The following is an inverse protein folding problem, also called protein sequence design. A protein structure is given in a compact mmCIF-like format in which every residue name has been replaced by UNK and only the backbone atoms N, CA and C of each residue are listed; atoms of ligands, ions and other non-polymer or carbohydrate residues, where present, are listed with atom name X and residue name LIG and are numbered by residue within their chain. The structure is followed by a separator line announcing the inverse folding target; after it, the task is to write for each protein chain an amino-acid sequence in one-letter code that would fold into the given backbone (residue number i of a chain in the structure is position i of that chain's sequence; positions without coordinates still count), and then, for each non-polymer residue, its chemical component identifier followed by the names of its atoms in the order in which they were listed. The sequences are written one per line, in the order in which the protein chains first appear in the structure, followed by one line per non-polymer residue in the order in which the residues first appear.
data_IF_430273075180
#
_entry.id   IF_430273075180
#
_cell.length_a   1.000
_cell.length_b   1.000
_cell.length_c   1.000
_cell.angle_alpha   90.00
_cell.angle_beta   90.00
_cell.angle_gamma   90.00
#
_symmetry.space_group_name_H-M   'P 1'
#
loop_
_entity.id
_entity.type
_entity.pdbx_description
1 polymer ?
#
# COMPACT_ATOMS: atom_id res chain seq x y z
N UNK A 1 2.47 25.16 -75.48
CA UNK A 1 0.71 26.11 -75.00
C UNK A 1 0.59 24.97 -73.70
N UNK A 2 1.69 25.47 -72.39
CA UNK A 2 1.61 24.38 -71.29
C UNK A 2 0.78 25.44 -70.05
N UNK A 3 -0.34 24.75 -69.40
CA UNK A 3 -0.74 25.29 -68.55
C UNK A 3 -1.09 24.69 -67.43
N UNK A 4 0.06 24.61 -66.38
CA UNK A 4 0.68 23.76 -65.14
C UNK A 4 -0.42 24.33 -64.03
N UNK A 5 -1.71 23.52 -63.61
CA UNK A 5 -2.82 23.63 -62.26
C UNK A 5 -1.57 23.65 -61.23
N UNK A 6 -0.66 24.39 -59.95
CA UNK A 6 -0.29 24.40 -59.20
C UNK A 6 -1.39 24.53 -58.15
N UNK A 7 -1.46 22.74 -57.62
CA UNK A 7 -2.01 22.56 -56.59
C UNK A 7 -1.23 23.24 -55.23
N UNK A 8 -1.57 24.05 -54.89
CA UNK A 8 -1.07 25.13 -54.01
C UNK A 8 -0.63 24.61 -52.56
N UNK A 9 0.59 24.18 -51.67
CA UNK A 9 0.96 23.68 -50.50
C UNK A 9 0.07 24.12 -49.46
N UNK A 10 -0.73 24.80 -49.34
CA UNK A 10 -1.39 25.56 -48.16
C UNK A 10 -2.27 24.59 -47.48
N UNK A 11 -3.15 23.86 -48.30
CA UNK A 11 -4.24 22.98 -47.98
C UNK A 11 -3.45 21.35 -47.56
N UNK A 12 -2.30 21.22 -47.65
CA UNK A 12 -1.88 19.67 -47.13
C UNK A 12 -1.74 19.88 -45.97
N UNK A 13 -0.92 21.32 -45.07
CA UNK A 13 -1.02 21.79 -44.07
C UNK A 13 -1.63 22.35 -43.10
N UNK A 14 -2.67 22.52 -43.56
CA UNK A 14 -3.88 22.13 -42.70
C UNK A 14 -5.10 21.35 -42.24
N UNK A 15 -4.38 20.24 -42.76
CA UNK A 15 -4.83 18.76 -42.88
C UNK A 15 -4.09 17.99 -41.93
N UNK A 16 -2.97 18.37 -42.03
CA UNK A 16 -1.46 18.38 -40.72
C UNK A 16 -1.97 18.98 -39.86
N UNK A 17 -2.41 20.23 -39.70
CA UNK A 17 -2.39 20.60 -38.16
C UNK A 17 -4.07 20.02 -37.40
N UNK A 18 -4.70 20.04 -38.30
CA UNK A 18 -5.90 19.45 -37.68
C UNK A 18 -6.03 18.28 -37.24
N UNK A 19 -4.87 17.19 -37.47
CA UNK A 19 -4.68 15.40 -37.35
C UNK A 19 -3.71 16.13 -36.19
N UNK A 20 -3.11 16.66 -35.85
CA UNK A 20 -2.07 16.68 -34.55
C UNK A 20 -2.76 17.76 -33.42
N UNK A 21 -4.05 18.27 -33.48
CA UNK A 21 -5.12 18.38 -32.78
C UNK A 21 -6.15 17.64 -32.57
N UNK A 22 -6.36 16.53 -33.06
CA UNK A 22 -7.29 15.31 -32.75
C UNK A 22 -6.81 13.91 -32.50
N UNK A 23 -5.92 14.06 -32.38
CA UNK A 23 -4.91 12.62 -31.69
C UNK A 23 -3.69 13.38 -30.69
N UNK A 24 -4.21 13.65 -30.23
CA UNK A 24 -3.58 14.53 -28.93
C UNK A 24 -5.11 14.52 -27.81
N UNK A 25 -5.59 12.99 -27.60
CA UNK A 25 -6.63 12.74 -26.17
C UNK A 25 -5.38 12.96 -25.30
N UNK A 26 -5.99 14.15 -24.77
CA UNK A 26 -5.74 14.20 -23.17
C UNK A 26 -5.27 13.00 -22.56
N UNK A 27 -3.33 12.92 -22.75
CA UNK A 27 -2.59 12.08 -21.51
C UNK A 27 -2.63 13.48 -20.51
N UNK A 28 -3.66 13.07 -19.74
CA UNK A 28 -3.42 13.76 -18.68
C UNK A 28 -2.06 12.84 -17.52
N UNK A 29 -0.69 13.32 -18.14
CA UNK A 29 0.31 12.31 -17.00
C UNK A 29 -0.14 13.42 -15.61
N UNK A 30 -0.91 13.19 -14.95
CA UNK A 30 -1.05 13.23 -13.37
C UNK A 30 0.21 13.81 -13.08
N UNK A 31 0.59 15.49 -13.30
CA UNK A 31 1.61 15.64 -11.88
C UNK A 31 1.74 15.47 -10.99
N UNK A 32 2.75 14.34 -10.25
CA UNK A 32 2.56 14.03 -8.72
C UNK A 32 1.41 15.43 -7.69
N UNK A 33 0.36 14.88 -7.72
CA UNK A 33 -0.17 15.76 -6.85
C UNK A 33 0.56 16.19 -5.67
N UNK A 34 1.72 17.36 -5.79
CA UNK A 34 1.74 18.44 -4.52
C UNK A 34 0.53 18.67 -4.12
N UNK A 35 -0.52 18.01 -2.66
CA UNK A 35 -1.13 18.20 -2.40
C UNK A 35 -0.59 19.18 -0.92
N UNK A 36 -1.27 20.37 -0.62
CA UNK A 36 -0.85 21.51 0.00
C UNK A 36 -0.97 21.05 1.65
N UNK A 37 -1.51 20.14 1.59
CA UNK A 37 -2.34 19.50 2.65
C UNK A 37 -1.13 18.33 3.79
N UNK A 38 -0.42 17.72 2.39
CA UNK A 38 0.79 16.87 2.86
C UNK A 38 2.04 18.14 3.44
N UNK A 39 2.32 17.61 4.70
CA UNK A 39 3.55 18.52 5.18
C UNK A 39 4.98 17.93 6.04
N UNK A 40 5.69 17.92 6.05
CA UNK A 40 6.93 17.66 7.33
C UNK A 40 5.80 18.40 8.89
N UNK A 41 6.25 17.14 9.60
CA UNK A 41 5.66 17.32 10.51
C UNK A 41 6.18 18.44 11.88
N UNK A 42 7.62 18.79 10.82
CA UNK A 42 8.14 19.92 11.42
C UNK A 42 7.63 21.77 11.24
N UNK A 43 6.52 21.20 10.54
CA UNK A 43 5.45 22.80 10.12
C UNK A 43 4.24 22.41 11.46
N UNK A 44 4.34 21.21 11.73
CA UNK A 44 3.09 21.18 12.63
C UNK A 44 3.11 22.06 14.04
N UNK A 45 2.04 22.80 14.33
CA UNK A 45 1.60 23.55 16.06
C UNK A 45 2.37 22.37 16.92
N UNK A 46 2.47 23.14 17.98
CA UNK A 46 2.90 22.54 18.88
C UNK A 46 1.77 21.76 19.74
N UNK A 47 0.37 22.20 19.65
CA UNK A 47 -1.38 21.54 20.24
C UNK A 47 -1.84 22.22 18.99
N UNK A 48 -2.25 20.98 18.50
CA UNK A 48 -3.57 21.29 17.37
C UNK A 48 -5.29 20.26 18.15
N UNK A 49 -5.52 20.30 17.13
CA UNK A 49 -7.04 20.01 17.40
C UNK A 49 -8.05 19.26 15.78
N UNK A 50 -8.27 18.48 16.23
CA UNK A 50 -8.53 17.40 15.12
C UNK A 50 -10.30 16.55 15.25
N UNK A 51 -11.25 16.51 14.31
CA UNK A 51 -12.18 15.81 14.75
C UNK A 51 -11.84 14.19 14.64
N UNK A 52 -10.90 13.54 13.79
CA UNK A 52 -10.55 12.62 13.55
C UNK A 52 -8.81 12.78 13.12
N UNK A 53 -8.39 11.41 14.24
CA UNK A 53 -6.58 11.34 14.45
C UNK A 53 -6.61 10.13 13.68
N UNK A 54 -6.30 10.14 12.58
CA UNK A 54 -5.76 8.60 11.94
C UNK A 54 -4.19 8.72 12.35
N UNK A 55 -3.61 7.53 12.97
CA UNK A 55 -2.16 6.92 12.80
C UNK A 55 -1.28 5.74 12.18
N UNK A 56 -0.85 6.37 11.33
CA UNK A 56 -0.61 5.34 9.99
C UNK A 56 -1.00 6.26 8.49
N UNK A 57 -0.35 6.27 8.16
CA UNK A 57 -1.09 6.49 6.43
C UNK A 57 -0.37 5.60 5.79
N UNK A 58 -0.82 4.26 6.17
CA UNK A 58 -0.57 3.00 5.12
C UNK A 58 -1.72 2.98 4.48
N UNK A 59 -2.35 2.06 3.94
CA UNK A 59 -3.14 1.59 2.95
C UNK A 59 -4.67 1.98 3.78
N UNK A 60 -5.26 1.48 4.26
CA UNK A 60 -6.41 1.29 5.46
C UNK A 60 -6.47 3.16 5.02
N UNK A 61 -5.29 3.46 5.93
CA UNK A 61 -5.30 5.00 6.59
C UNK A 61 -5.73 5.67 5.83
N UNK A 62 -4.92 5.69 4.68
CA UNK A 62 -5.53 6.69 3.21
C UNK A 62 -6.70 6.77 3.11
N UNK A 63 -7.35 5.19 2.60
CA UNK A 63 -8.67 5.50 2.20
C UNK A 63 -9.23 6.24 3.56
N UNK A 64 -9.23 5.89 4.69
CA UNK A 64 -10.09 6.16 6.07
C UNK A 64 -10.29 7.82 5.78
N UNK A 65 -9.13 8.28 5.72
CA UNK A 65 -8.54 9.70 5.75
C UNK A 65 -9.53 10.75 4.53
N UNK A 66 -9.50 10.14 3.19
CA UNK A 66 -9.95 10.82 2.05
C UNK A 66 -11.51 10.55 2.41
N UNK A 67 -12.14 9.68 3.06
CA UNK A 67 -13.78 9.25 3.46
C UNK A 67 -13.87 10.44 4.48
N UNK A 68 -13.28 10.33 5.57
CA UNK A 68 -13.52 11.54 6.56
C UNK A 68 -13.58 13.11 6.37
N UNK A 69 -12.63 13.21 5.76
CA UNK A 69 -12.48 14.60 5.61
C UNK A 69 -13.63 15.26 4.74
N UNK A 70 -14.65 14.71 4.11
CA UNK A 70 -15.62 15.30 3.88
C UNK A 70 -16.43 16.14 4.56
N UNK A 71 -16.24 15.86 5.47
CA UNK A 71 -17.58 15.96 6.78
C UNK A 71 -16.87 16.14 7.79
N UNK A 72 -15.51 16.21 8.00
CA UNK A 72 -14.81 16.33 9.47
C UNK A 72 -13.18 16.73 9.28
N UNK A 73 -12.47 17.59 10.62
CA UNK A 73 -11.23 17.66 10.26
C UNK A 73 -10.58 16.50 10.78
N UNK A 74 -9.54 15.82 9.62
CA UNK A 74 -8.49 14.85 10.00
C UNK A 74 -7.56 15.48 9.66
N UNK A 75 -6.66 14.87 10.67
CA UNK A 75 -4.77 14.45 10.78
C UNK A 75 -4.58 12.93 10.63
N UNK A 76 -3.23 13.24 9.52
CA UNK A 76 -3.11 11.81 9.44
C UNK A 76 -1.17 11.76 9.78
N UNK A 77 -0.82 11.16 10.63
CA UNK A 77 0.58 11.09 11.14
C UNK A 77 1.05 9.83 10.83
N UNK A 78 1.85 10.21 9.41
CA UNK A 78 2.83 9.54 8.89
C UNK A 78 4.29 9.15 9.25
N UNK A 79 4.86 7.98 9.66
CA UNK A 79 6.29 8.35 10.65
C UNK A 79 7.30 8.54 10.03
N UNK A 80 7.22 8.17 7.98
CA UNK A 80 8.30 8.76 6.82
C UNK A 80 7.71 9.56 6.23
N UNK A 81 8.74 9.38 5.17
CA UNK A 81 8.44 10.24 3.94
C UNK A 81 7.25 9.75 2.74
N UNK A 82 7.12 10.34 1.68
CA UNK A 82 6.16 9.90 0.66
C UNK A 82 6.91 9.65 -0.70
N UNK A 83 6.19 8.25 -1.19
CA UNK A 83 6.67 7.99 -2.22
C UNK A 83 6.85 8.75 -3.60
N UNK A 84 6.61 10.04 -3.18
CA UNK A 84 6.19 10.90 -4.42
C UNK A 84 7.41 11.89 -4.77
N UNK A 85 8.13 11.83 -3.84
CA UNK A 85 9.35 12.58 -3.85
C UNK A 85 10.53 11.72 -4.86
N UNK A 86 10.96 10.67 -4.93
CA UNK A 86 11.08 9.79 -6.02
C UNK A 86 10.16 8.57 -6.77
N UNK A 87 9.31 9.18 -7.54
CA UNK A 87 8.45 8.07 -8.32
C UNK A 87 9.49 7.16 -9.31
N UNK A 88 10.55 7.05 -9.29
CA UNK A 88 11.33 5.87 -10.05
C UNK A 88 11.21 4.82 -9.35
N UNK A 89 11.70 4.78 -8.08
CA UNK A 89 11.41 4.03 -7.27
C UNK A 89 10.04 3.22 -6.49
N UNK A 90 9.13 3.66 -7.72
CA UNK A 90 8.18 2.58 -7.20
C UNK A 90 7.86 2.21 -8.66
N UNK A 91 8.59 2.24 -9.72
CA UNK A 91 7.98 1.95 -10.88
C UNK A 91 7.86 0.27 -10.47
N UNK A 92 7.47 -0.09 -11.70
CA UNK A 92 7.42 -1.63 -11.76
C UNK A 92 8.71 -2.53 -11.91
N UNK A 93 9.80 -1.41 -12.42
CA UNK A 93 11.03 -2.22 -12.90
C UNK A 93 12.00 -2.01 -11.78
N UNK A 94 11.45 -1.41 -10.56
CA UNK A 94 12.44 -0.96 -9.50
C UNK A 94 11.71 -2.13 -8.35
N UNK A 95 10.22 -2.76 -8.30
CA UNK A 95 9.99 -3.34 -7.36
C UNK A 95 10.65 -3.96 -6.29
N UNK A 96 11.90 -5.19 -6.84
CA UNK A 96 12.04 -5.75 -6.23
C UNK A 96 13.38 -5.00 -5.28
N UNK A 97 14.63 -3.90 -6.06
CA UNK A 97 15.31 -2.82 -5.65
C UNK A 97 14.51 -2.13 -4.56
N UNK A 98 13.66 -1.59 -4.39
CA UNK A 98 12.74 -0.75 -3.62
C UNK A 98 12.77 -1.49 -2.41
N UNK A 99 11.90 -2.98 -2.71
CA UNK A 99 11.39 -3.80 -1.37
C UNK A 99 12.49 -4.45 -0.63
N UNK A 100 13.96 -4.51 -1.65
CA UNK A 100 15.40 -5.00 -0.71
C UNK A 100 16.17 -3.33 -0.06
N UNK A 101 15.82 -2.52 0.03
CA UNK A 101 16.41 -1.28 -0.13
C UNK A 101 16.87 -1.00 1.50
N UNK A 102 18.15 -0.67 2.17
CA UNK A 102 18.49 -0.35 3.21
C UNK A 102 18.65 0.39 3.53
N UNK A 103 18.75 1.50 2.48
CA UNK A 103 18.91 2.86 2.44
C UNK A 103 18.39 3.72 3.56
N UNK A 104 18.72 4.98 4.93
CA UNK A 104 18.41 5.80 5.12
C UNK A 104 16.46 6.22 4.93
N UNK A 105 16.80 6.32 3.35
CA UNK A 105 15.33 7.11 2.67
C UNK A 105 14.79 5.54 2.26
N UNK A 106 15.24 4.58 2.54
CA UNK A 106 14.15 3.23 2.34
C UNK A 106 12.68 3.36 2.25
N UNK A 107 11.62 3.00 1.32
CA UNK A 107 10.60 2.72 1.97
C UNK A 107 9.86 1.62 2.84
N UNK A 108 11.03 0.57 2.78
CA UNK A 108 11.12 -0.48 3.49
C UNK A 108 11.82 -0.86 4.53
N UNK A 109 11.35 -1.62 5.57
CA UNK A 109 11.65 -1.50 6.97
C UNK A 109 12.20 -3.55 7.34
N UNK A 110 13.38 -3.86 7.78
CA UNK A 110 13.22 -5.18 7.48
C UNK A 110 13.24 -5.66 9.02
N UNK A 111 12.66 -6.52 9.26
CA UNK A 111 12.66 -7.42 10.68
C UNK A 111 12.89 -9.28 10.32
N UNK A 112 13.32 -9.59 11.40
CA UNK A 112 13.42 -11.14 11.80
C UNK A 112 12.14 -11.69 12.46
N UNK A 113 11.35 -12.25 12.57
CA UNK A 113 10.45 -13.10 13.24
C UNK A 113 11.35 -13.74 14.56
N UNK A 114 10.16 -14.07 15.31
CA UNK A 114 11.34 -15.36 16.49
C UNK A 114 11.59 -16.46 15.62
N UNK A 115 10.86 -17.04 14.63
CA UNK A 115 11.21 -18.19 14.19
C UNK A 115 12.25 -18.27 13.20
N UNK A 116 12.80 -16.69 13.34
CA UNK A 116 14.05 -16.79 12.47
C UNK A 116 13.25 -16.76 10.91
N UNK A 117 12.17 -15.75 10.67
CA UNK A 117 11.82 -15.80 9.05
C UNK A 117 12.04 -13.97 8.90
N UNK A 118 12.64 -13.83 7.84
CA UNK A 118 13.17 -12.49 7.40
C UNK A 118 11.77 -12.02 7.14
N UNK A 119 11.26 -11.02 7.29
CA UNK A 119 10.07 -9.78 6.57
C UNK A 119 10.55 -8.38 6.14
N UNK A 120 9.62 -7.90 5.70
CA UNK A 120 9.58 -6.27 5.28
C UNK A 120 8.15 -5.51 5.36
N UNK A 121 8.32 -4.59 6.34
CA UNK A 121 7.10 -3.84 6.06
C UNK A 121 7.16 -2.26 5.55
N UNK A 122 6.11 -1.79 5.45
CA UNK A 122 6.33 -0.45 4.64
C UNK A 122 6.94 0.34 6.10
N UNK A 123 7.04 1.75 5.79
CA UNK A 123 8.01 2.71 6.26
C UNK A 123 7.67 4.23 4.94
N UNK A 124 6.29 4.52 4.51
CA UNK A 124 6.54 5.62 3.77
C UNK A 124 4.79 5.63 3.42
N UNK A 125 4.37 6.99 3.57
CA UNK A 125 2.97 7.05 3.06
C UNK A 125 2.33 6.26 1.58
N UNK A 126 1.25 5.95 1.99
CA UNK A 126 0.77 4.67 1.01
C UNK A 126 0.89 3.13 1.80
N UNK A 127 1.63 3.09 2.49
CA UNK A 127 1.86 2.07 3.23
C UNK A 127 2.37 0.61 2.69
N UNK A 128 1.83 -0.50 2.54
CA UNK A 128 2.19 -1.47 1.98
C UNK A 128 1.78 -1.72 0.25
N UNK A 129 0.97 -1.01 -0.23
CA UNK A 129 1.13 -0.67 -1.40
C UNK A 129 1.87 0.21 -2.47
N UNK A 130 2.88 0.61 -1.77
CA UNK A 130 4.23 1.78 -2.06
C UNK A 130 5.44 0.18 -2.66
N UNK A 131 5.20 -1.20 -1.61
CA UNK A 131 6.42 -1.97 -2.21
C UNK A 131 5.94 -3.15 -2.50
N UNK A 132 4.71 -3.63 -2.87
CA UNK A 132 4.27 -4.45 -2.39
C UNK A 132 4.13 -5.31 -3.95
N UNK A 133 3.84 -6.34 -4.34
CA UNK A 133 3.97 -7.20 -5.73
C UNK A 133 2.60 -6.10 -6.70
N UNK A 134 1.92 -5.71 -6.19
CA UNK A 134 0.75 -4.95 -6.73
C UNK A 134 -0.58 -5.84 -7.56
N UNK A 135 -0.44 -7.00 -6.88
CA UNK A 135 -1.83 -7.77 -7.25
C UNK A 135 -2.64 -7.41 -6.58
N UNK A 136 -4.20 -7.44 -7.16
CA UNK A 136 -5.81 -7.26 -6.58
C UNK A 136 -6.19 -8.06 -6.75
N UNK A 137 -7.01 -8.69 -5.62
CA UNK A 137 -7.88 -9.32 -5.00
C UNK A 137 -9.14 -8.91 -4.59
N UNK A 138 -10.41 -9.14 -4.35
CA UNK A 138 -11.51 -8.72 -3.15
C UNK A 138 -11.33 -9.99 -2.47
N UNK A 139 -11.71 -9.91 -1.03
CA UNK A 139 -11.86 -10.80 -0.14
C UNK A 139 -12.88 -12.03 -1.08
N UNK A 140 -13.18 -13.06 -0.27
CA UNK A 140 -14.35 -14.30 -0.59
C UNK A 140 -15.56 -13.52 0.09
N UNK A 141 -16.48 -13.29 -0.76
CA UNK A 141 -17.99 -13.10 -0.15
C UNK A 141 -18.49 -14.12 1.05
N UNK A 142 -17.82 -15.10 1.40
CA UNK A 142 -17.85 -15.84 2.88
C UNK A 142 -16.89 -15.42 3.77
N UNK A 143 -15.88 -14.98 3.67
CA UNK A 143 -15.11 -14.25 4.58
C UNK A 143 -16.24 -12.70 5.31
N UNK A 144 -17.02 -12.21 3.91
CA UNK A 144 -17.17 -10.73 4.37
C UNK A 144 -18.50 -11.20 5.11
N UNK A 145 -19.28 -12.63 5.24
CA UNK A 145 -20.41 -13.41 5.92
C UNK A 145 -20.27 -13.19 7.51
N UNK A 146 -18.91 -14.13 7.33
CA UNK A 146 -18.71 -14.51 8.46
C UNK A 146 -18.23 -13.90 9.26
N UNK A 147 -18.10 -12.31 8.85
CA UNK A 147 -17.48 -11.23 9.41
C UNK A 147 -18.27 -10.35 9.82
N UNK A 148 -19.31 -10.54 9.41
CA UNK A 148 -20.84 -9.61 10.00
C UNK A 148 -20.79 -8.38 8.79
N UNK A 149 -20.03 -7.98 7.58
CA UNK A 149 -19.73 -7.01 6.86
C UNK A 149 -20.76 -6.79 5.87
N UNK A 150 -20.82 -5.45 5.85
CA UNK A 150 -22.14 -5.16 4.82
C UNK A 150 -22.26 -5.37 3.29
N UNK A 151 -22.17 -6.62 2.46
CA UNK A 151 -21.98 -7.03 1.09
C UNK A 151 -21.76 -5.80 0.16
N UNK A 152 -22.98 -5.21 0.46
CA UNK A 152 -22.97 -4.14 -0.73
C UNK A 152 -22.27 -2.46 -0.52
N UNK A 153 -22.13 -2.46 0.83
CA UNK A 153 -21.25 -1.23 0.99
C UNK A 153 -19.93 -1.61 0.82
N UNK A 154 -19.32 -3.07 1.08
CA UNK A 154 -18.10 -3.58 0.85
C UNK A 154 -17.96 -3.73 -1.27
N UNK A 155 -19.15 -3.88 -1.83
CA UNK A 155 -18.91 -4.04 -2.94
C UNK A 155 -18.69 -2.26 -3.88
N UNK A 156 -19.50 -1.18 -2.98
CA UNK A 156 -19.30 0.10 -3.03
C UNK A 156 -18.03 0.63 -2.91
N UNK A 157 -17.79 0.18 -1.93
CA UNK A 157 -16.29 0.73 -1.48
C UNK A 157 -14.96 0.01 -2.43
N UNK A 158 -14.69 -1.53 -2.66
CA UNK A 158 -13.80 -2.19 -3.73
C UNK A 158 -14.05 -1.30 -4.74
N UNK A 159 -15.65 -0.66 -5.52
CA UNK A 159 -15.82 -0.08 -6.97
C UNK A 159 -15.12 0.78 -6.98
N UNK A 160 -14.69 2.14 -5.73
CA UNK A 160 -14.24 2.84 -5.84
C UNK A 160 -12.57 2.80 -5.27
N UNK A 161 -12.21 2.15 -5.00
CA UNK A 161 -10.72 1.62 -5.19
C UNK A 161 -10.52 1.53 -5.96
N UNK A 162 -10.92 0.81 -6.58
CA UNK A 162 -10.72 -0.15 -8.28
C UNK A 162 -10.93 1.13 -9.33
N UNK A 163 -11.62 2.03 -9.37
CA UNK A 163 -11.09 3.17 -10.36
C UNK A 163 -10.55 4.18 -10.33
N UNK A 164 -9.49 4.19 -9.12
CA UNK A 164 -8.40 5.00 -9.01
C UNK A 164 -7.37 4.18 -9.06
N UNK A 165 -7.31 2.97 -8.76
CA UNK A 165 -5.61 2.46 -8.21
C UNK A 165 -5.84 0.96 -9.22
N UNK A 166 -6.65 0.62 -9.42
CA UNK A 166 -6.59 -0.82 -9.83
C UNK A 166 -6.93 -0.69 -11.59
N UNK A 167 -5.93 -1.45 -12.44
CA UNK A 167 -6.09 -1.36 -13.65
C UNK A 167 -5.99 -2.95 -14.01
N UNK A 168 -6.71 -3.55 -15.10
CA UNK A 168 -6.95 -4.58 -15.74
C UNK A 168 -5.29 -4.94 -16.77
N UNK A 169 -4.40 -6.18 -16.01
CA UNK A 169 -3.00 -6.15 -16.39
C UNK A 169 -2.59 -6.18 -17.91
N UNK A 170 -1.69 -5.86 -18.70
CA UNK A 170 -1.40 -6.71 -19.81
C UNK A 170 -0.60 -7.47 -19.26
N UNK A 171 -1.17 -9.26 -19.66
CA UNK A 171 -0.67 -10.21 -19.58
C UNK A 171 0.54 -10.50 -20.31
N UNK A 172 1.70 -11.10 -20.19
CA UNK A 172 2.75 -10.81 -21.38
C UNK A 172 3.07 -12.59 -21.33
N UNK A 173 3.84 -12.74 -22.19
CA UNK A 173 4.36 -14.42 -22.51
C UNK A 173 4.55 -15.30 -21.16
N UNK A 174 5.36 -14.91 -20.15
CA UNK A 174 5.59 -15.61 -18.68
C UNK A 174 4.19 -16.14 -18.21
N UNK A 175 3.31 -15.03 -18.42
CA UNK A 175 2.26 -14.61 -17.00
C UNK A 175 1.01 -15.88 -18.02
N UNK A 176 1.10 -15.95 -19.46
CA UNK A 176 0.28 -16.52 -19.77
C UNK A 176 0.91 -18.19 -20.25
N UNK A 177 2.04 -18.64 -20.20
CA UNK A 177 2.57 -20.08 -19.79
C UNK A 177 2.52 -19.82 -18.11
N UNK A 178 2.53 -19.43 -17.22
CA UNK A 178 1.67 -19.69 -16.05
C UNK A 178 0.47 -20.54 -16.03
N UNK A 179 -0.52 -19.07 -16.48
CA UNK A 179 -2.03 -19.10 -16.40
C UNK A 179 -2.20 -21.03 -17.21
N UNK A 180 -1.73 -21.23 -18.54
CA UNK A 180 -1.66 -22.28 -18.98
C UNK A 180 -1.25 -23.77 -18.29
N UNK A 181 -0.06 -23.52 -17.83
CA UNK A 181 0.16 -24.42 -16.43
C UNK A 181 -0.47 -24.96 -15.50
N UNK A 182 -1.11 -24.26 -15.27
CA UNK A 182 -1.99 -23.78 -13.69
C UNK A 182 -3.16 -24.67 -14.51
N UNK A 183 -3.25 -24.30 -15.31
CA UNK A 183 -4.62 -25.47 -16.40
C UNK A 183 -4.69 -26.59 -16.46
N UNK A 184 -3.18 -27.04 -16.77
CA UNK A 184 -2.45 -28.11 -17.49
C UNK A 184 -2.14 -29.31 -16.13
N UNK A 185 -2.35 -28.66 -15.06
CA UNK A 185 -2.15 -29.32 -13.80
C UNK A 185 -3.19 -29.48 -13.10
N UNK A 186 -4.59 -28.86 -13.95
CA UNK A 186 -5.97 -29.07 -12.77
C UNK A 186 -5.99 -28.14 -12.06
N UNK A 187 -6.13 -26.48 -12.12
CA UNK A 187 -6.05 -26.35 -11.13
C UNK A 187 -7.46 -25.08 -12.12
N UNK A 188 -8.64 -25.89 -11.94
CA UNK A 188 -9.55 -25.30 -12.60
C UNK A 188 -10.63 -24.88 -11.96
N UNK A 189 -11.82 -24.08 -12.54
CA UNK A 189 -11.91 -23.45 -13.86
C UNK A 189 -10.83 -22.53 -14.19
N UNK A 190 -10.98 -21.87 -15.76
CA UNK A 190 -10.33 -21.29 -15.93
C UNK A 190 -11.31 -19.35 -15.48
N UNK A 191 -11.09 -18.67 -14.95
CA UNK A 191 -11.95 -17.58 -14.42
C UNK A 191 -11.93 -16.49 -15.60
N UNK A 192 -11.12 -16.14 -16.45
CA UNK A 192 -10.72 -14.74 -16.91
C UNK A 192 -10.42 -13.77 -16.25
N UNK A 193 -10.39 -12.82 -15.94
CA UNK A 193 -10.16 -11.70 -15.57
C UNK A 193 -11.64 -11.23 -14.51
N UNK A 194 -11.46 -11.51 -13.37
CA UNK A 194 -12.28 -10.77 -12.26
C UNK A 194 -11.29 -10.58 -11.00
N UNK A 195 -11.50 -9.87 -10.55
CA UNK A 195 -11.29 -9.43 -8.99
C UNK A 195 -11.50 -10.07 -8.16
N UNK A 196 -12.70 -10.94 -8.13
CA UNK A 196 -13.18 -11.82 -6.99
C UNK A 196 -12.10 -13.16 -6.88
N UNK A 197 -12.09 -13.33 -5.56
CA UNK A 197 -10.94 -14.47 -4.95
C UNK A 197 -12.17 -15.49 -5.20
N UNK A 198 -11.81 -16.15 -5.94
CA UNK A 198 -12.38 -17.34 -6.17
C UNK A 198 -11.47 -19.00 -7.28
N UNK A 199 -12.10 -19.59 -6.77
CA UNK A 199 -11.03 -21.46 -7.16
C UNK A 199 -11.13 -21.10 -8.20
N UNK A 200 -10.03 -21.67 -9.09
CA UNK A 200 -9.68 -21.92 -10.06
C UNK A 200 -8.08 -21.00 -10.37
N UNK A 201 -7.98 -21.09 -11.96
CA UNK A 201 -7.03 -20.08 -12.86
C UNK A 201 -7.48 -18.77 -12.85
N UNK A 202 -6.96 -17.46 -12.51
CA UNK A 202 -7.51 -16.58 -12.98
C UNK A 202 -6.43 -15.51 -13.13
N UNK A 203 -6.82 -14.36 -13.92
CA UNK A 203 -6.20 -13.07 -14.13
C UNK A 203 -6.84 -12.20 -13.54
N UNK A 204 -6.09 -11.58 -12.29
CA UNK A 204 -6.49 -10.33 -11.48
C UNK A 204 -5.87 -8.81 -11.38
N UNK A 205 -6.67 -7.91 -10.84
CA UNK A 205 -6.23 -6.59 -11.02
C UNK A 205 -4.62 -6.18 -10.86
N UNK A 206 -4.54 -5.09 -11.11
CA UNK A 206 -3.11 -5.00 -10.62
C UNK A 206 -2.97 -3.16 -10.46
N UNK A 207 -2.15 -2.98 -8.82
CA UNK A 207 -1.82 -1.71 -8.99
C UNK A 207 -1.11 -0.89 -9.87
N UNK A 208 -0.24 -1.55 -10.97
CA UNK A 208 0.52 -0.90 -11.87
C UNK A 208 -0.46 -0.89 -13.29
N UNK A 209 -0.14 0.46 -13.59
CA UNK A 209 -0.98 0.60 -14.89
C UNK A 209 0.22 0.29 -16.30
N UNK A 210 -0.19 0.35 -17.72
CA UNK A 210 0.44 -0.11 -18.82
C UNK A 210 1.79 0.18 -18.85
N UNK A 211 2.07 1.63 -18.38
CA UNK A 211 3.49 2.06 -18.32
C UNK A 211 4.62 1.97 -17.31
N UNK A 212 4.00 0.89 -15.96
CA UNK A 212 4.52 0.22 -15.06
C UNK A 212 4.69 1.12 -13.75
N UNK A 213 3.85 2.14 -14.24
CA UNK A 213 3.63 3.28 -12.58
C UNK A 213 3.17 2.32 -11.66
N UNK A 214 3.34 2.65 -10.70
CA UNK A 214 2.52 2.07 -9.42
C UNK A 214 1.32 3.04 -9.12
N UNK A 215 0.48 2.72 -8.55
CA UNK A 215 -1.22 3.77 -7.76
C UNK A 215 -1.00 2.93 -6.89
N UNK A 216 -0.42 3.94 -5.52
CA UNK A 216 -0.76 3.53 -4.12
C UNK A 216 -2.05 3.61 -3.01
N UNK A 217 -1.91 3.49 -2.33
CA UNK A 217 -3.05 4.12 -1.27
C UNK A 217 -2.97 5.37 -1.27
N UNK A 218 -1.98 6.10 -1.28
CA UNK A 218 -2.08 7.74 -1.02
C UNK A 218 -2.27 8.40 -2.17
N UNK A 219 -2.85 7.97 -3.35
CA UNK A 219 -3.20 8.56 -4.57
C UNK A 219 -4.78 8.52 -4.02
N UNK A 220 -5.61 7.85 -3.28
CA UNK A 220 -6.63 7.75 -2.66
C UNK A 220 -6.81 9.24 -1.74
N UNK A 221 -6.11 9.97 -1.32
CA UNK A 221 -5.93 11.16 -1.26
C UNK A 221 -6.58 12.42 -1.80
N UNK A 222 -6.67 12.32 -3.14
CA UNK A 222 -7.03 13.09 -4.12
C UNK A 222 -8.55 13.35 -3.61
N UNK A 223 -9.31 12.37 -3.43
CA UNK A 223 -10.46 12.70 -2.99
C UNK A 223 -10.56 12.93 -1.43
N UNK A 224 -9.61 13.58 -0.76
CA UNK A 224 -9.60 13.99 0.55
C UNK A 224 -10.24 15.98 0.46
N UNK A 225 -11.46 16.31 0.97
CA UNK A 225 -11.36 17.63 1.63
C UNK A 225 -9.61 18.52 1.51
N UNK A 226 -9.25 19.26 0.78
CA UNK A 226 -8.01 19.65 1.11
C UNK A 226 -8.02 20.69 1.99
N UNK A 227 -9.44 21.49 2.85
CA UNK A 227 -9.33 22.14 3.51
C UNK A 227 -9.44 21.63 5.06
N UNK A 228 -9.79 20.25 4.80
CA UNK A 228 -10.57 19.56 5.65
C UNK A 228 -9.41 18.52 6.94
N UNK A 229 -8.87 18.46 5.56
CA UNK A 229 -7.22 17.08 5.77
C UNK A 229 -5.65 17.98 6.07
N UNK A 230 -5.36 17.75 7.15
CA UNK A 230 -3.70 17.61 7.74
C UNK A 230 -2.82 16.18 7.19
N UNK A 231 -2.05 15.81 6.38
CA UNK A 231 -0.93 14.74 6.72
C UNK A 231 0.11 15.48 6.81
N UNK A 232 1.07 14.72 8.34
CA UNK A 232 2.25 15.13 8.68
C UNK A 232 3.05 14.01 8.49
N UNK A 233 4.21 14.04 7.62
CA UNK A 233 4.93 13.29 7.13
C UNK A 233 6.50 13.06 8.05
N UNK A 234 6.79 12.56 8.36
CA UNK A 234 7.99 11.89 9.34
C UNK A 234 7.52 12.26 10.89
N UNK A 235 6.26 12.04 11.28
CA UNK A 235 5.36 12.24 12.41
C UNK A 235 5.75 10.92 13.41
N UNK A 236 6.67 10.94 14.27
CA UNK A 236 6.54 9.64 14.96
C UNK A 236 5.69 9.57 16.40
N UNK A 237 4.54 8.92 15.70
CA UNK A 237 3.22 8.65 16.87
C UNK A 237 4.06 7.72 18.39
N UNK A 238 3.99 8.36 19.17
CA UNK A 238 5.08 7.51 20.86
C UNK A 238 3.79 7.18 21.54
N UNK A 239 2.53 7.91 21.89
CA UNK A 239 2.36 7.69 22.87
C UNK A 239 -0.14 8.01 22.40
N UNK A 240 -0.79 7.24 22.62
CA UNK A 240 -2.24 7.84 22.62
C UNK A 240 -2.45 8.26 24.11
N UNK A 241 -2.80 9.39 23.94
CA UNK A 241 -3.22 9.87 25.98
C UNK A 241 -4.85 9.75 26.24
N UNK A 242 -5.13 9.64 27.28
CA UNK A 242 -6.41 8.82 27.92
C UNK A 242 -6.97 9.57 28.65
N UNK A 243 -8.30 10.11 28.78
CA UNK A 243 -8.68 10.63 30.35
C UNK A 243 -9.21 9.18 30.79
N UNK A 244 -9.07 9.00 32.05
CA UNK A 244 -9.34 7.83 32.81
C UNK A 244 -10.58 8.28 34.38
N UNK A 245 -11.77 8.20 34.55
CA UNK A 245 -12.15 8.60 35.48
C UNK A 245 -12.59 7.08 36.23
N UNK A 246 -12.42 7.44 37.49
CA UNK A 246 -12.48 5.54 38.29
C UNK A 246 -14.13 5.19 37.98
N UNK A 247 -14.56 3.90 37.99
CA UNK A 247 -15.33 3.26 37.28
C UNK A 247 -16.15 3.37 35.77
N UNK A 248 -15.01 4.18 34.80
CA UNK A 248 -15.62 4.32 33.52
C UNK A 248 -14.36 3.94 32.39
N UNK A 249 -15.00 3.47 31.10
CA UNK A 249 -13.87 3.08 30.35
C UNK A 249 -12.76 4.31 29.82
N UNK A 250 -11.53 4.19 29.82
CA UNK A 250 -10.94 5.14 29.33
C UNK A 250 -11.16 5.78 28.06
N UNK A 251 -10.97 6.95 27.96
CA UNK A 251 -11.68 7.70 26.64
C UNK A 251 -10.56 8.35 26.01
N UNK A 252 -9.90 7.95 24.91
CA UNK A 252 -8.99 8.47 24.83
C UNK A 252 -8.53 10.12 23.89
N UNK A 253 -7.95 11.02 24.48
CA UNK A 253 -8.14 12.57 24.07
C UNK A 253 -7.06 13.14 22.93
N UNK A 254 -6.10 12.09 22.66
CA UNK A 254 -5.22 12.58 21.72
C UNK A 254 -3.84 11.98 21.16
N UNK A 255 -3.11 12.15 21.07
CA UNK A 255 -1.92 12.01 20.62
C UNK A 255 -0.28 12.62 20.42
N UNK A 256 0.71 12.13 21.04
CA UNK A 256 2.05 12.68 21.21
C UNK A 256 2.99 12.16 20.09
N UNK A 257 3.00 12.73 19.42
CA UNK A 257 4.22 12.28 17.94
C UNK A 257 5.35 13.48 18.12
N UNK A 258 5.92 13.02 17.91
CA UNK A 258 7.59 13.88 17.22
C UNK A 258 7.81 13.74 15.80
N UNK A 259 8.73 15.09 15.35
CA UNK A 259 8.80 15.31 14.35
C UNK A 259 10.36 14.97 14.65
N UNK A 260 10.80 15.12 12.54
CA UNK A 260 12.39 14.77 12.58
C UNK A 260 13.55 15.33 12.73
N UNK A 261 12.91 17.10 14.17
CA UNK A 261 13.97 17.38 14.57
C UNK A 261 14.01 17.12 16.44
N UNK A 262 12.66 15.97 16.70
CA UNK A 262 12.97 15.70 17.74
C UNK A 262 12.13 16.40 18.60
N UNK A 263 10.93 17.40 18.33
CA UNK A 263 10.12 18.63 18.89
C UNK A 263 9.40 17.59 18.54
N UNK A 264 8.61 17.43 20.31
CA UNK A 264 7.34 16.48 20.34
C UNK A 264 6.37 17.62 20.53
N UNK A 265 5.15 17.22 19.39
CA UNK A 265 3.82 17.87 19.82
C UNK A 265 2.39 17.10 20.33
N UNK A 266 1.75 17.65 19.73
CA UNK A 266 0.32 17.13 20.75
C UNK A 266 -1.05 17.45 19.50
N UNK A 267 -1.22 16.10 19.22
CA UNK A 267 -2.38 16.41 18.35
C UNK A 267 -3.46 15.85 19.54
N UNK A 268 -5.08 16.49 19.69
CA UNK A 268 -6.14 16.42 20.30
C UNK A 268 -7.74 16.46 19.67
N UNK A 269 -8.07 15.54 20.25
CA UNK A 269 -9.60 15.84 19.72
C UNK A 269 -10.23 16.74 20.33
N UNK A 270 -10.83 17.43 18.93
CA UNK A 270 -12.37 18.57 19.32
C UNK A 270 -13.27 17.45 20.24
N UNK A 271 -14.33 18.76 21.15
CA UNK A 271 -15.07 17.86 21.62
C UNK A 271 -16.28 17.67 20.65
N UNK A 272 -15.80 16.91 20.06
CA UNK A 272 -17.47 16.20 19.16
C UNK A 272 -17.92 14.88 19.32
N UNK A 273 -19.14 14.31 19.23
CA UNK A 273 -19.30 13.12 19.68
C UNK A 273 -19.06 12.00 18.78
N UNK A 274 -18.55 12.41 17.98
CA UNK A 274 -18.20 11.30 16.36
C UNK A 274 -16.26 11.32 16.31
N UNK A 275 -16.05 12.44 17.20
CA UNK A 275 -14.63 12.26 16.98
C UNK A 275 -13.83 11.45 18.11
N UNK A 276 -12.77 10.90 17.01
CA UNK A 276 -11.92 9.48 17.25
C UNK A 276 -10.58 9.56 16.95
N UNK A 277 -9.84 8.67 17.57
CA UNK A 277 -8.63 8.74 17.04
C UNK A 277 -8.41 7.17 16.72
N UNK A 278 -7.77 6.76 15.51
CA UNK A 278 -8.01 5.58 14.64
C UNK A 278 -6.39 5.10 14.41
N UNK A 279 -6.36 3.76 15.05
CA UNK A 279 -4.93 3.16 14.56
C UNK A 279 -4.72 2.51 13.48
N UNK A 280 -4.01 2.76 12.55
CA UNK A 280 -3.77 2.52 11.41
C UNK A 280 -2.68 2.32 10.71
N UNK A 281 -1.98 1.65 11.79
CA UNK A 281 -0.50 1.91 12.08
C UNK A 281 0.06 0.17 11.87
N UNK A 282 -0.74 -0.94 10.92
CA UNK A 282 -0.46 -1.76 10.39
C UNK A 282 -0.47 -3.06 11.65
N UNK A 283 -0.06 -4.30 11.07
CA UNK A 283 0.05 -5.24 12.27
C UNK A 283 0.95 -5.57 12.90
N UNK A 284 1.39 -4.59 13.00
CA UNK A 284 2.88 -4.74 13.94
C UNK A 284 3.10 -2.87 14.84
N UNK A 285 2.47 -2.47 13.86
CA UNK A 285 2.35 -0.91 14.46
C UNK A 285 1.20 -0.13 15.18
N UNK A 286 0.19 -1.20 15.40
CA UNK A 286 -1.25 -0.96 15.93
C UNK A 286 -0.95 -1.88 17.30
N UNK A 287 -0.60 -2.51 17.68
CA UNK A 287 -0.26 -3.57 18.68
C UNK A 287 0.78 -2.75 19.64
N UNK A 288 1.92 -2.49 18.73
CA UNK A 288 2.81 -1.55 19.87
C UNK A 288 2.56 -0.47 20.44
N UNK A 289 1.66 0.48 19.42
CA UNK A 289 1.07 2.05 20.09
C UNK A 289 0.25 1.21 21.06
N UNK A 290 -0.28 0.70 21.06
CA UNK A 290 -1.49 0.29 21.96
C UNK A 290 -0.78 -0.53 23.69
N UNK A 291 0.36 -1.06 23.32
CA UNK A 291 1.03 -1.23 24.73
C UNK A 291 1.84 -0.15 25.25
N UNK A 292 2.99 0.26 24.34
CA UNK A 292 3.34 2.31 24.80
C UNK A 292 1.89 2.95 25.19
N UNK A 293 1.18 2.69 24.86
CA UNK A 293 -0.40 3.45 25.51
C UNK A 293 -0.97 3.22 26.80
N UNK A 294 -0.45 1.80 27.24
CA UNK A 294 -0.68 1.81 28.46
C UNK A 294 -1.95 0.55 28.44
N UNK A 295 -2.55 -0.07 27.22
CA UNK A 295 -4.05 -1.01 26.61
C UNK A 295 -2.90 -2.14 26.18
N UNK A 296 -2.94 -2.98 26.87
CA UNK A 296 -2.50 -4.62 26.68
C UNK A 296 -2.21 -5.36 28.29
N UNK A 297 -1.81 -6.67 28.00
CA UNK A 297 -1.75 -7.11 29.35
C UNK A 297 -0.79 -6.56 30.44
N UNK A 298 -1.64 -6.86 31.82
CA UNK A 298 -1.36 -5.72 32.84
C UNK A 298 -0.15 -5.96 33.56
N UNK A 299 0.22 -7.30 33.76
CA UNK A 299 1.63 -7.85 34.25
C UNK A 299 2.67 -7.26 33.63
N UNK A 300 2.57 -8.05 31.94
CA UNK A 300 3.37 -7.38 31.24
C UNK A 300 3.96 -5.26 31.17
N UNK A 301 2.70 -5.31 31.00
CA UNK A 301 3.21 -3.56 30.94
C UNK A 301 3.74 -3.33 32.52
N UNK A 302 3.24 -4.04 33.54
CA UNK A 302 3.80 -3.13 35.11
C UNK A 302 5.36 -4.20 35.02
N UNK A 303 5.57 -4.81 34.30
CA UNK A 303 6.99 -5.70 34.33
C UNK A 303 7.76 -4.48 33.70
N UNK A 304 7.36 -3.73 32.41
CA UNK A 304 8.26 -2.93 31.84
C UNK A 304 8.08 -1.16 31.93
N UNK A 305 7.23 -1.06 33.36
CA UNK A 305 7.47 0.08 33.47
C UNK A 305 6.39 1.07 33.16
N UNK A 306 5.28 0.47 32.39
CA UNK A 306 4.09 0.99 31.71
C UNK A 306 2.94 1.34 32.45
N UNK A 307 2.46 2.49 32.75
CA UNK A 307 1.38 2.78 33.52
C UNK A 307 -0.05 2.38 32.71
N UNK A 308 -0.52 1.35 33.17
CA UNK A 308 -1.82 0.05 32.93
C UNK A 308 -2.76 1.42 32.80
N UNK A 309 -3.60 1.78 31.79
CA UNK A 309 -4.30 2.64 31.11
C UNK A 309 -6.04 1.14 31.38
N UNK A 310 -5.49 0.27 30.47
CA UNK A 310 -6.98 -0.83 30.54
C UNK A 310 -5.78 -2.12 30.22
N UNK A 311 -6.61 -3.13 31.07
CA UNK A 311 -5.79 -4.24 30.82
C UNK A 311 -6.59 -5.03 29.92
N UNK A 312 -5.79 -5.26 28.64
CA UNK A 312 -6.74 -6.01 27.27
C UNK A 312 -5.44 -7.27 27.01
N UNK A 313 -5.65 -8.09 27.32
CA UNK A 313 -4.74 -9.88 27.32
C UNK A 313 -4.50 -10.08 25.73
N UNK A 314 -5.73 -9.16 24.73
CA UNK A 314 -5.23 -9.87 24.14
C UNK A 314 -4.24 -9.05 22.93
N UNK A 315 -4.12 -7.63 23.49
CA UNK A 315 -3.08 -7.19 22.17
C UNK A 315 -1.99 -7.95 22.16
N UNK A 316 -0.97 -7.55 21.13
CA UNK A 316 -0.34 -8.00 20.47
C UNK A 316 -0.66 -9.44 20.58
N UNK A 317 -1.59 -10.32 20.45
CA UNK A 317 -1.60 -11.97 20.33
C UNK A 317 -2.59 -12.02 19.19
N UNK A 318 -2.04 -13.11 18.95
CA UNK A 318 -2.84 -13.90 17.46
C UNK A 318 -2.38 -13.58 16.01
N UNK A 319 -0.99 -12.80 16.47
CA UNK A 319 -0.15 -12.34 14.93
C UNK A 319 -0.27 -13.83 14.05
N UNK A 320 -0.69 -13.32 12.59
CA UNK A 320 -0.70 -14.59 11.73
C UNK A 320 0.61 -13.83 10.77
N UNK A 321 0.71 -14.92 10.23
CA UNK A 321 1.71 -14.38 9.01
C UNK A 321 1.71 -16.28 8.02
N UNK A 322 1.43 -15.54 6.60
CA UNK A 322 1.01 -16.88 5.76
C UNK A 322 2.38 -17.61 5.28
N UNK A 323 2.55 -18.82 5.25
CA UNK A 323 3.81 -19.40 5.26
C UNK A 323 3.69 -19.86 3.67
N UNK A 324 4.92 -18.55 2.65
CA UNK A 324 4.89 -18.53 1.53
C UNK A 324 6.22 -20.20 1.32
N UNK A 325 6.10 -20.40 0.24
CA UNK A 325 7.04 -21.90 0.00
C UNK A 325 7.64 -21.32 -1.38
N UNK A 326 8.85 -20.99 -2.22
CA UNK A 326 9.16 -20.65 -3.11
C UNK A 326 9.88 -21.63 -3.90
N UNK A 327 9.59 -21.76 -5.10
CA UNK A 327 10.60 -22.60 -6.24
C UNK A 327 11.20 -21.45 -7.10
N UNK A 328 12.38 -21.45 -7.33
CA UNK A 328 13.56 -20.48 -8.27
C UNK A 328 13.91 -21.28 -8.92
N UNK A 329 13.72 -21.30 -10.96
CA UNK A 329 14.09 -21.82 -12.12
C UNK A 329 14.68 -20.99 -12.63
N UNK A 330 15.84 -20.91 -12.91
CA UNK A 330 16.86 -20.66 -13.12
C UNK A 330 16.49 -20.58 -14.83
N UNK A 331 16.22 -19.37 -15.75
CA UNK A 331 15.99 -19.75 -17.33
C UNK A 331 17.43 -19.40 -17.94
N UNK A 332 17.33 -20.27 -18.96
CA UNK A 332 19.08 -20.67 -19.81
C UNK A 332 18.54 -18.83 -21.03
N UNK A 333 17.58 -18.68 -20.90
CA UNK A 333 17.88 -17.42 -21.94
C UNK A 333 16.83 -16.29 -20.67
N UNK A 334 16.95 -15.23 -21.45
CA UNK A 334 16.42 -14.00 -20.92
C UNK A 334 14.78 -13.86 -21.12
N UNK A 335 13.80 -13.78 -19.27
CA UNK A 335 12.56 -13.91 -19.47
C UNK A 335 11.95 -12.41 -19.42
N UNK A 336 11.20 -11.53 -19.71
CA UNK A 336 9.89 -10.43 -19.25
C UNK A 336 10.69 -10.57 -18.02
N UNK A 337 10.66 -8.88 -17.60
CA UNK A 337 9.99 -8.74 -16.15
C UNK A 337 8.15 -9.31 -16.24
N UNK A 338 8.04 -9.70 -15.03
CA UNK A 338 6.54 -9.68 -15.02
C UNK A 338 6.08 -10.23 -13.02
N UNK A 339 5.51 -9.70 -12.66
CA UNK A 339 4.94 -9.46 -11.55
C UNK A 339 3.56 -10.94 -10.94
N UNK A 340 3.28 -10.87 -10.41
CA UNK A 340 2.15 -11.84 -10.05
C UNK A 340 0.97 -10.75 -11.03
N UNK A 341 0.58 -11.72 -11.84
CA UNK A 341 -1.49 -11.14 -12.65
C UNK A 341 -1.88 -12.50 -12.55
N UNK A 342 -1.68 -13.35 -12.94
CA UNK A 342 -2.11 -15.14 -12.79
C UNK A 342 -1.92 -15.64 -11.39
N UNK A 343 -2.72 -15.68 -11.23
CA UNK A 343 -3.31 -16.88 -9.72
C UNK A 343 -4.16 -18.08 -9.92
N UNK A 344 -3.44 -18.84 -9.15
CA UNK A 344 -4.38 -20.62 -8.99
C UNK A 344 -4.38 -20.47 -7.66
N UNK A 345 -5.87 -20.33 -7.28
CA UNK A 345 -6.79 -20.66 -6.17
C UNK A 345 -7.25 -21.91 -6.13
N UNK A 346 -6.55 -22.84 -5.16
CA UNK A 346 -6.89 -24.54 -5.22
C UNK A 346 -7.78 -24.68 -4.33
N UNK A 347 -8.61 -25.94 -4.19
CA UNK A 347 -9.63 -26.24 -3.12
C UNK A 347 -8.99 -27.06 -2.02
N UNK A 348 -7.81 -26.85 -1.79
CA UNK A 348 -6.73 -27.46 -0.45
C UNK A 348 -6.57 -26.46 0.45
N UNK A 349 -6.74 -24.90 -0.04
CA UNK A 349 -6.89 -23.47 0.61
C UNK A 349 -5.07 -23.16 0.23
N UNK A 350 -4.96 -23.24 -0.82
CA UNK A 350 -3.00 -22.78 -1.42
C UNK A 350 -3.01 -22.11 -2.51
N UNK A 351 -2.91 -20.81 -2.62
CA UNK A 351 -2.77 -20.00 -3.92
C UNK A 351 -0.83 -19.79 -4.09
N UNK A 352 -1.16 -20.22 -6.09
CA UNK A 352 -0.69 -20.65 -6.52
C UNK A 352 0.14 -19.21 -7.37
N UNK A 353 1.35 -18.64 -7.12
CA UNK A 353 1.62 -17.49 -7.79
C UNK A 353 2.47 -17.30 -8.36
N UNK A 354 3.65 -16.55 -10.09
CA UNK A 354 4.74 -16.56 -10.18
C UNK A 354 5.18 -15.35 -10.50
N UNK A 355 6.31 -14.97 -10.21
CA UNK A 355 6.85 -13.84 -10.88
C UNK A 355 8.33 -13.78 -11.68
N UNK A 356 8.71 -13.28 -12.59
CA UNK A 356 10.04 -13.61 -13.60
C UNK A 356 10.61 -12.31 -13.42
N UNK A 357 12.00 -12.41 -14.40
CA UNK A 357 12.52 -11.46 -15.45
C UNK A 357 13.35 -10.51 -13.77
N UNK A 358 13.81 -10.91 -12.94
CA UNK A 358 14.68 -10.37 -12.02
C UNK A 358 16.18 -10.98 -12.47
N UNK A 359 17.17 -10.23 -12.60
CA UNK A 359 18.13 -10.29 -13.29
C UNK A 359 18.96 -10.16 -11.65
N UNK A 360 19.55 -11.48 -11.69
CA UNK A 360 20.27 -11.65 -10.12
C UNK A 360 21.99 -11.50 -10.49
N UNK A 361 22.51 -11.32 -12.01
CA UNK A 361 23.61 -11.39 -12.41
C UNK A 361 24.54 -9.93 -12.10
N UNK A 362 24.06 -8.82 -11.55
CA UNK A 362 24.49 -7.73 -11.09
C UNK A 362 24.42 -8.12 -9.84
N UNK A 363 23.34 -9.31 -9.14
CA UNK A 363 24.15 -9.24 -7.60
C UNK A 363 25.40 -10.25 -7.05
N UNK A 364 25.51 -10.41 -8.57
CA UNK A 364 26.85 -11.87 -7.83
C UNK A 364 27.96 -10.68 -8.06
N UNK A 365 28.13 -9.18 -7.84
CA UNK A 365 29.23 -8.49 -8.00
C UNK A 365 29.05 -7.74 -6.31
N UNK A 366 28.06 -8.17 -5.76
CA UNK A 366 28.53 -7.80 -4.14
C UNK A 366 28.66 -9.15 -3.30
N UNK A 367 29.59 -9.54 -3.63
CA UNK A 367 30.81 -11.01 -2.28
C UNK A 367 30.12 -11.10 -0.72
N UNK A 368 28.80 -11.22 -0.70
CA UNK A 368 28.51 -11.74 0.23
C UNK A 368 27.28 -12.89 0.15
N UNK A 369 27.38 -13.94 1.32
CA UNK A 369 26.10 -15.14 1.09
C UNK A 369 24.80 -14.53 2.03
N UNK A 370 25.37 -13.36 2.52
CA UNK A 370 23.90 -12.56 3.16
C UNK A 370 23.47 -12.11 2.67
N UNK A 371 23.51 -11.00 1.35
CA UNK A 371 22.86 -10.58 0.41
C UNK A 371 22.04 -11.00 -0.72
N UNK A 372 22.85 -12.47 -1.45
CA UNK A 372 21.70 -13.64 -1.96
C UNK A 372 20.68 -14.39 -0.62
N UNK A 373 20.95 -14.49 0.33
CA UNK A 373 19.72 -14.57 1.37
C UNK A 373 18.62 -13.81 1.30
N UNK A 374 19.13 -12.36 1.76
CA UNK A 374 18.10 -11.42 1.54
C UNK A 374 17.24 -10.87 0.33
N UNK A 375 17.87 -11.28 -0.65
CA UNK A 375 17.20 -11.21 -2.16
C UNK A 375 16.40 -12.50 -2.19
N UNK A 376 16.28 -13.67 -1.61
CA UNK A 376 15.89 -15.12 -1.49
C UNK A 376 14.23 -15.02 -0.69
N UNK A 377 14.83 -14.16 0.07
CA UNK A 377 13.79 -13.92 1.44
C UNK A 377 12.60 -12.56 0.58
N UNK A 378 13.25 -11.43 0.18
CA UNK A 378 12.16 -10.28 -0.50
C UNK A 378 11.80 -10.84 -1.47
N UNK A 379 12.02 -11.88 -2.58
CA UNK A 379 11.42 -12.43 -3.63
C UNK A 379 9.67 -13.30 -2.76
N UNK A 380 10.59 -14.23 -1.94
CA UNK A 380 9.34 -14.72 -0.71
C UNK A 380 7.92 -13.37 -0.15
N UNK A 381 9.11 -12.15 0.02
CA UNK A 381 7.79 -11.73 1.00
C UNK A 381 7.38 -10.35 -0.09
N UNK A 382 7.63 -10.43 -0.93
CA UNK A 382 7.15 -10.15 -2.57
C UNK A 382 5.66 -10.90 -2.48
N UNK A 383 5.62 -11.62 -2.54
CA UNK A 383 4.45 -13.04 -2.67
C UNK A 383 3.63 -12.82 -1.35
N UNK A 384 3.98 -12.40 -0.23
CA UNK A 384 2.86 -12.20 0.77
C UNK A 384 3.00 -11.55 1.05
N UNK A 385 2.64 -10.24 0.09
CA UNK A 385 2.62 -9.05 0.30
C UNK A 385 1.21 -8.64 -0.68
N UNK A 386 1.08 -9.55 -2.16
CA UNK A 386 0.57 -9.85 -3.32
C UNK A 386 -1.27 -10.08 -2.67
#
# INVERSE_FOLDING_TARGET
MGLRYAWSSWRVLLLVFVAEFAFHGFTYGEKASNYNFIQEATSAPIVSFYDYIIIGGGTAGCLLAATLSRNATVLVLEREGSPYVNKTKIRIENTLSTLTDTSPDSFSEAFISEDGVVNIRPRVLGGGTVINAGFYSRAETFFLKQNGLDEALAKDSYEWVERKLVSKPVVLQWQSAVKDGLLEVGVLPYNGFTYDHIIGTKIGGSIFDENGNRHTAADLLEYADPNSIKVYLHAVVQKITFTTKVGLRPKAQGVIFYDAQGVRHMALLKNGSMSEIVSSAGAIGSPQLLLLSGIGPALQLEALGIKVVLNQAIVGQGMADNPLNGLIIPSPVPVELSLVTSVGITKFGYDIEFASGFDFSALSIAQSPANFNQILHALIILLIES
#
